data_IF_101808691423
#
_entry.id   IF_101808691423
#
_cell.length_a   1.000
_cell.length_b   1.000
_cell.length_c   1.000
_cell.angle_alpha   90.00
_cell.angle_beta   90.00
_cell.angle_gamma   90.00
#
_symmetry.space_group_name_H-M   'P 1'
#
loop_
_entity.id
_entity.type
_entity.pdbx_description
1 polymer ?
#
# COMPACT_ATOMS: atom_id res chain seq x y z
N UNK A 1 -15.97 -3.25 -16.56
CA UNK A 1 -15.74 -3.84 -15.47
C UNK A 1 -15.13 -4.66 -15.28
N UNK A 2 -13.84 -3.90 -15.75
CA UNK A 2 -12.22 -4.91 -16.68
C UNK A 2 -11.03 -4.35 -15.93
N UNK A 3 -11.38 -3.53 -14.67
CA UNK A 3 -10.54 -3.43 -13.94
C UNK A 3 -9.17 -4.28 -13.44
N UNK A 4 -9.67 -5.40 -13.27
CA UNK A 4 -8.66 -6.58 -12.69
C UNK A 4 -7.65 -6.93 -14.46
N UNK A 5 -8.29 -7.02 -15.40
CA UNK A 5 -7.87 -6.86 -16.81
C UNK A 5 -7.10 -6.43 -16.80
N UNK A 6 -6.91 -4.70 -16.77
CA UNK A 6 -6.91 -3.59 -17.29
C UNK A 6 -5.37 -3.43 -16.17
N UNK A 7 -5.72 -4.01 -15.27
CA UNK A 7 -4.73 -3.64 -14.20
C UNK A 7 -3.15 -3.60 -14.61
N UNK A 8 -2.20 -2.93 -14.42
CA UNK A 8 -0.42 -3.24 -14.53
C UNK A 8 0.12 -2.07 -13.67
N UNK A 9 1.61 -2.88 -13.29
CA UNK A 9 2.08 -2.33 -12.54
C UNK A 9 2.84 -1.46 -13.41
N UNK A 10 2.47 0.04 -12.74
CA UNK A 10 3.18 1.58 -13.43
C UNK A 10 4.33 1.81 -12.13
N UNK A 11 4.98 2.39 -13.28
CA UNK A 11 7.01 2.51 -12.62
C UNK A 11 7.49 4.17 -12.83
N UNK A 12 6.47 5.01 -13.71
CA UNK A 12 6.70 6.16 -14.08
C UNK A 12 5.56 7.19 -13.50
N UNK A 13 5.54 7.89 -12.98
CA UNK A 13 4.57 8.79 -12.24
C UNK A 13 4.77 10.09 -12.98
N UNK A 14 3.52 11.00 -13.22
CA UNK A 14 3.81 12.42 -13.26
C UNK A 14 3.96 12.90 -12.27
N UNK A 15 4.51 14.46 -12.31
CA UNK A 15 5.12 14.83 -11.04
C UNK A 15 3.92 16.02 -10.71
N UNK A 16 2.87 15.31 -10.03
CA UNK A 16 1.30 15.91 -10.16
C UNK A 16 1.09 15.25 -8.63
N UNK A 17 0.71 16.26 -7.13
CA UNK A 17 0.09 15.68 -6.44
C UNK A 17 -1.39 14.64 -6.82
N UNK A 18 -1.66 13.81 -5.32
CA UNK A 18 -2.92 12.72 -5.24
C UNK A 18 -4.22 13.56 -4.73
N UNK A 19 -5.14 13.10 -5.25
CA UNK A 19 -6.36 14.15 -4.26
C UNK A 19 -6.85 13.36 -3.34
N UNK A 20 -6.99 13.98 -2.04
CA UNK A 20 -6.71 13.10 -0.55
C UNK A 20 -7.98 12.41 -0.45
N UNK A 21 -9.40 12.58 -1.75
CA UNK A 21 -10.22 11.56 -1.50
C UNK A 21 -10.08 10.04 -2.39
N UNK A 22 -9.17 10.01 -3.39
CA UNK A 22 -8.31 9.25 -4.13
C UNK A 22 -7.32 8.67 -2.92
N UNK A 23 -6.79 9.40 -1.98
CA UNK A 23 -6.28 8.16 -0.97
C UNK A 23 -6.72 7.77 -0.02
N UNK A 24 -8.01 8.33 0.50
CA UNK A 24 -9.24 7.42 1.47
C UNK A 24 -9.70 6.43 0.72
N UNK A 25 -10.47 6.86 -0.77
CA UNK A 25 -10.65 5.50 -1.05
C UNK A 25 -9.64 4.41 -1.49
N UNK A 26 -9.06 4.91 -1.62
CA UNK A 26 -7.57 3.40 -1.83
C UNK A 26 -7.57 2.90 -0.09
N UNK A 27 -7.47 3.83 0.74
CA UNK A 27 -7.19 3.44 2.26
C UNK A 27 -8.67 2.30 2.38
N UNK A 28 -9.81 2.52 2.47
CA UNK A 28 -10.86 2.05 2.61
C UNK A 28 -10.64 0.83 1.39
N UNK A 29 -10.54 0.47 0.26
CA UNK A 29 -10.40 -0.40 -0.71
C UNK A 29 -9.93 -1.26 0.09
N UNK A 30 -7.74 -1.30 0.71
CA UNK A 30 -7.64 -2.29 1.22
C UNK A 30 -8.13 -2.97 2.58
N UNK A 31 -8.46 -2.03 2.85
CA UNK A 31 -9.39 -2.07 4.25
C UNK A 31 -10.81 -3.10 4.53
N UNK A 32 -11.39 -3.33 2.77
CA UNK A 32 -12.31 -4.72 2.64
C UNK A 32 -11.83 -5.84 2.49
N UNK A 33 -10.07 -5.42 2.24
CA UNK A 33 -9.75 -7.35 2.01
C UNK A 33 -10.34 -8.49 2.95
N UNK A 34 -10.26 -9.82 3.17
CA UNK A 34 -10.80 -10.47 4.17
C UNK A 34 -9.49 -10.88 4.58
N UNK A 35 -9.56 -11.24 5.84
CA UNK A 35 -8.65 -11.44 7.70
C UNK A 35 -8.96 -12.79 8.39
N UNK A 36 -8.02 -13.74 8.68
CA UNK A 36 -8.19 -14.66 9.32
C UNK A 36 -9.13 -14.46 10.61
N UNK A 37 -10.66 -15.14 10.62
CA UNK A 37 -11.12 -14.72 11.96
C UNK A 37 -11.32 -13.26 12.35
N UNK A 38 -11.11 -12.18 10.96
CA UNK A 38 -11.53 -10.78 11.02
C UNK A 38 -10.87 -10.03 11.66
N UNK A 39 -9.19 -10.48 11.76
CA UNK A 39 -8.09 -10.13 12.62
C UNK A 39 -7.77 -8.34 12.18
N UNK A 40 -7.69 -8.10 10.76
CA UNK A 40 -7.45 -7.23 10.28
C UNK A 40 -6.11 -6.36 10.84
N UNK A 41 -5.30 -6.76 10.33
CA UNK A 41 -3.70 -6.18 10.93
C UNK A 41 -3.31 -5.58 9.96
N UNK A 42 -3.45 -4.86 9.32
CA UNK A 42 -3.07 -4.07 8.29
C UNK A 42 -2.84 -2.27 9.06
N UNK A 43 -2.08 -2.28 8.97
CA UNK A 43 -1.11 -0.69 9.26
C UNK A 43 -1.03 0.36 8.15
N UNK A 44 -1.39 1.67 7.66
CA UNK A 44 -0.96 2.13 6.43
C UNK A 44 -0.35 3.05 6.77
N UNK A 45 0.94 3.92 6.25
CA UNK A 45 1.93 4.95 6.17
C UNK A 45 1.82 5.73 4.93
N UNK A 46 0.97 6.72 4.88
CA UNK A 46 0.98 7.57 3.93
C UNK A 46 2.14 7.99 3.43
N UNK A 47 2.70 8.40 2.87
CA UNK A 47 3.75 9.22 2.22
C UNK A 47 3.73 9.68 1.30
N UNK A 48 3.83 11.32 1.16
CA UNK A 48 3.82 12.46 0.83
C UNK A 48 4.64 13.20 0.59
N UNK A 49 5.82 13.09 1.75
CA UNK A 49 6.98 13.94 2.18
C UNK A 49 8.47 13.57 0.32
N UNK A 50 8.69 14.31 -0.21
CA UNK A 50 9.51 14.11 -1.15
C UNK A 50 11.49 13.64 -0.79
N UNK A 51 11.64 14.03 0.62
CA UNK A 51 12.69 12.94 1.00
C UNK A 51 12.82 12.06 2.19
N UNK A 52 11.59 11.77 2.20
CA UNK A 52 11.53 10.13 2.66
C UNK A 52 10.56 9.32 1.55
N UNK A 53 10.24 9.83 0.72
CA UNK A 53 10.16 8.90 -0.75
C UNK A 53 11.52 9.01 -1.77
N UNK A 54 12.25 9.95 -1.55
CA UNK A 54 13.83 9.43 -1.66
C UNK A 54 14.43 8.13 -1.23
N UNK A 55 14.62 8.69 0.51
CA UNK A 55 14.71 7.09 1.16
C UNK A 55 14.26 6.31 0.59
N UNK A 56 13.24 6.30 0.83
CA UNK A 56 12.28 5.01 0.42
C UNK A 56 12.59 4.17 -0.87
N UNK A 57 12.98 4.95 -1.85
CA UNK A 57 13.49 4.33 -3.02
C UNK A 57 14.71 3.32 -2.92
N UNK A 58 15.46 3.78 -1.80
CA UNK A 58 16.35 3.55 -1.33
C UNK A 58 16.98 2.15 -0.81
N UNK A 59 15.61 1.44 -0.29
CA UNK A 59 15.30 0.35 0.48
C UNK A 59 15.31 -1.11 -0.36
N UNK A 60 15.49 -1.03 -1.40
CA UNK A 60 15.10 -2.17 -1.90
C UNK A 60 16.43 -1.65 -3.23
N UNK A 61 15.99 -2.74 -4.08
CA UNK A 61 16.81 -2.56 -5.65
C UNK A 61 16.07 -2.88 -6.52
N UNK A 62 14.96 -2.66 -5.90
CA UNK A 62 13.70 -2.75 -6.94
C UNK A 62 12.59 -1.71 -6.58
N UNK A 63 12.45 -0.97 -5.53
CA UNK A 63 11.64 0.13 -5.00
C UNK A 63 12.40 1.26 -5.51
N UNK A 64 13.55 1.89 -6.82
CA UNK A 64 13.85 3.24 -7.38
C UNK A 64 12.32 3.99 -8.11
N UNK A 65 11.08 3.30 -8.21
CA UNK A 65 10.23 4.36 -8.73
C UNK A 65 9.16 4.84 -7.70
N UNK A 66 10.00 4.51 -6.77
CA UNK A 66 8.72 5.38 -5.10
C UNK A 66 9.48 6.89 -5.33
N UNK A 67 11.02 7.05 -5.61
CA UNK A 67 11.37 8.23 -5.70
C UNK A 67 10.60 9.39 -6.41
N UNK A 68 9.86 8.89 -7.33
CA UNK A 68 9.20 9.75 -8.37
C UNK A 68 7.65 9.68 -8.50
N UNK A 69 7.45 8.97 -7.49
CA UNK A 69 5.36 8.49 -6.95
C UNK A 69 5.09 9.96 -6.19
N UNK A 70 4.45 10.28 -6.46
CA UNK A 70 3.22 11.05 -5.76
C UNK A 70 2.75 11.29 -4.87
N UNK A 71 2.56 9.89 -4.24
CA UNK A 71 2.22 9.09 -2.84
C UNK A 71 2.93 7.85 -2.49
N UNK A 72 3.21 7.09 -1.92
CA UNK A 72 3.26 6.17 -1.25
C UNK A 72 2.73 5.34 -0.74
N UNK A 73 2.07 3.77 -0.38
CA UNK A 73 1.45 3.68 0.78
C UNK A 73 2.13 2.51 1.53
N UNK A 74 3.34 2.41 2.70
CA UNK A 74 3.76 1.70 3.31
C UNK A 74 2.29 0.44 4.05
N UNK A 75 2.38 -0.76 3.69
CA UNK A 75 1.85 -1.54 4.59
C UNK A 75 2.46 -2.35 5.59
N UNK A 76 1.91 -2.52 6.76
CA UNK A 76 2.42 -3.24 7.64
C UNK A 76 1.71 -4.10 8.58
N UNK A 77 1.93 -4.83 9.34
CA UNK A 77 0.99 -6.09 9.83
C UNK A 77 1.40 -5.31 11.80
N UNK A 78 0.66 -5.03 12.10
CA UNK A 78 -0.09 -5.17 13.93
C UNK A 78 -0.09 -5.99 14.76
N UNK A 79 1.45 -6.77 14.87
CA UNK A 79 1.19 -7.84 15.66
C UNK A 79 0.14 -8.31 16.94
N UNK A 80 -0.05 -7.24 17.28
CA UNK A 80 -1.05 -6.95 18.80
C UNK A 80 -2.08 -7.28 18.28
N UNK A 81 -2.54 -7.13 16.78
CA UNK A 81 -4.13 -7.84 16.33
C UNK A 81 -4.11 -9.00 16.05
N UNK A 82 -3.00 -10.22 15.77
CA UNK A 82 -2.74 -11.25 15.36
C UNK A 82 -3.88 -12.52 16.77
N UNK A 83 -4.83 -12.87 15.82
CA UNK A 83 -5.77 -13.92 16.18
C UNK A 83 -5.10 -15.75 15.41
N UNK A 84 -4.63 -15.04 14.37
CA UNK A 84 -4.05 -16.20 13.58
C UNK A 84 -2.90 -16.20 13.23
N UNK A 85 -1.45 -16.54 14.19
CA UNK A 85 -0.55 -16.51 13.26
C UNK A 85 -0.20 -17.47 12.13
N UNK A 86 1.18 -16.57 11.16
CA UNK A 86 1.26 -17.06 10.42
C UNK A 86 0.16 -17.18 9.12
N UNK A 87 -0.57 -16.26 8.99
CA UNK A 87 -2.01 -16.04 7.87
C UNK A 87 -1.31 -14.63 7.59
N UNK A 88 -1.08 -13.52 8.01
CA UNK A 88 -0.92 -12.06 7.78
C UNK A 88 -0.60 -11.87 6.82
N UNK A 89 0.82 -12.45 6.00
CA UNK A 89 1.01 -12.01 4.74
C UNK A 89 0.28 -12.11 3.56
N UNK A 90 -1.06 -13.27 3.80
CA UNK A 90 -1.49 -13.66 2.83
C UNK A 90 -3.18 -12.46 2.89
N UNK A 91 -2.95 -11.75 4.28
CA UNK A 91 -3.92 -10.88 4.27
C UNK A 91 -4.01 -9.12 4.01
N UNK A 92 -1.95 -9.14 4.01
CA UNK A 92 -1.54 -7.99 3.55
C UNK A 92 -1.46 -8.03 2.01
N UNK A 93 -1.22 -9.00 1.41
CA UNK A 93 -1.07 -9.66 0.22
C UNK A 93 -2.53 -9.27 -0.40
N UNK A 94 -4.36 -9.59 0.30
CA UNK A 94 -5.03 -9.20 -0.40
C UNK A 94 -5.32 -7.21 -0.12
N UNK A 95 -4.71 -7.03 0.61
CA UNK A 95 -5.32 -5.42 0.84
C UNK A 95 -4.25 -4.73 0.33
N UNK A 96 -3.20 -4.99 -0.74
CA UNK A 96 -2.41 -3.96 -1.38
C UNK A 96 -3.10 -4.30 -2.69
#
# INVERSE_FOLDING_TARGET
>A
MDIIFNRRSIRRFQNRSVEKEKVERLLRAGMQAPSAGNQQPWEFIVVEDHQALEALSKMSPYSGPVASSGITLVLLCNSDCLKFQGTWQQELGAAA
#
